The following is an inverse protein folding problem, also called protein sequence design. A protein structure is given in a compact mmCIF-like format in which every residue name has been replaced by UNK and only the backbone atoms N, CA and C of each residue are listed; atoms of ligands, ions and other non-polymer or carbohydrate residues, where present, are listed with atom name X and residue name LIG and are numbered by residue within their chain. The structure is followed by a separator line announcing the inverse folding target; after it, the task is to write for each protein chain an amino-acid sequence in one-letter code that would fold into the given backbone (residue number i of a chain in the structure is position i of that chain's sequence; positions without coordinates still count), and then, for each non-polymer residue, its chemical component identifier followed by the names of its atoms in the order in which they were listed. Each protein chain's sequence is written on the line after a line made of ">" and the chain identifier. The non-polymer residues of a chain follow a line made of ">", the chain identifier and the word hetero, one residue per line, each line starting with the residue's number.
data_IF_421506108218
#
_entry.id   IF_421506108218
#
_cell.length_a   1.000
_cell.length_b   1.000
_cell.length_c   1.000
_cell.angle_alpha   90.00
_cell.angle_beta   90.00
_cell.angle_gamma   90.00
#
_symmetry.space_group_name_H-M   'P 1'
#
loop_
_entity.id
_entity.type
_entity.pdbx_description
1 polymer ?
#
# COMPACT_ATOMS: atom_id res chain seq x y z
N UNK A 1 -5.88 -3.10 -13.58
CA UNK A 1 -6.52 -2.40 -13.02
C UNK A 1 -5.79 -1.15 -12.13
N UNK A 2 -6.52 0.33 -10.94
CA UNK A 2 -6.15 1.35 -11.25
C UNK A 2 -4.69 1.85 -10.54
N UNK A 3 -3.61 0.59 -9.92
CA UNK A 3 -2.54 0.38 -9.01
C UNK A 3 -1.53 -0.82 -9.44
N UNK A 4 -1.72 -1.62 -10.57
CA UNK A 4 -0.67 -2.53 -10.83
C UNK A 4 0.68 -2.42 -10.88
N UNK A 5 0.57 -1.34 -12.14
CA UNK A 5 2.12 -1.26 -12.75
C UNK A 5 3.07 -0.89 -11.21
N UNK A 6 2.19 0.17 -10.76
CA UNK A 6 2.47 1.18 -9.07
C UNK A 6 2.71 -0.12 -8.04
N UNK A 7 2.41 -1.02 -7.84
CA UNK A 7 2.72 -1.96 -7.06
C UNK A 7 4.19 -2.66 -7.53
N UNK A 8 3.85 -2.48 -8.78
CA UNK A 8 5.37 -3.93 -9.51
C UNK A 8 6.52 -2.81 -9.09
N UNK A 9 6.52 -1.77 -9.33
CA UNK A 9 8.05 -0.53 -9.37
C UNK A 9 7.83 -0.03 -7.62
N UNK A 10 6.73 -0.58 -6.77
CA UNK A 10 7.19 -0.18 -5.57
C UNK A 10 7.73 -1.44 -4.84
N UNK A 11 7.21 -2.51 -5.25
CA UNK A 11 8.08 -4.12 -4.69
C UNK A 11 9.31 -4.53 -5.67
N UNK A 12 9.61 -3.85 -7.03
CA UNK A 12 11.08 -4.28 -7.35
C UNK A 12 11.92 -3.40 -7.62
N UNK A 13 11.88 -2.06 -7.07
CA UNK A 13 13.06 -0.70 -7.24
C UNK A 13 13.18 -0.41 -5.71
N UNK A 14 14.28 -0.05 -5.23
CA UNK A 14 14.48 0.43 -4.22
C UNK A 14 14.17 1.99 -4.08
N UNK A 15 13.80 2.56 -3.07
CA UNK A 15 13.18 4.25 -3.02
C UNK A 15 14.80 4.99 -2.70
N UNK A 16 15.94 4.34 -2.39
CA UNK A 16 17.04 5.05 -2.09
C UNK A 16 17.44 5.98 -2.83
N UNK A 17 17.38 5.69 -4.68
CA UNK A 17 17.90 6.83 -5.03
C UNK A 17 16.35 7.39 -6.12
N UNK A 18 15.43 7.05 -5.79
CA UNK A 18 14.62 7.26 -6.63
C UNK A 18 13.27 7.18 -5.67
N UNK A 19 12.77 8.78 -5.84
CA UNK A 19 11.18 9.03 -5.62
C UNK A 19 10.01 7.82 -6.25
N UNK A 20 9.59 6.82 -5.46
CA UNK A 20 8.93 5.94 -6.20
C UNK A 20 7.33 6.86 -6.64
N UNK A 21 6.64 7.72 -5.76
CA UNK A 21 5.47 8.15 -5.98
C UNK A 21 5.41 9.05 -6.77
N UNK A 22 6.75 10.03 -6.76
CA UNK A 22 6.87 10.86 -8.24
C UNK A 22 6.90 10.02 -9.31
N UNK A 23 8.01 9.20 -9.50
CA UNK A 23 7.99 8.28 -10.57
C UNK A 23 6.80 7.83 -11.09
N UNK A 24 6.01 6.98 -10.29
CA UNK A 24 4.86 6.83 -10.36
C UNK A 24 3.28 7.40 -10.71
N UNK A 25 3.65 8.65 -10.69
CA UNK A 25 2.63 9.70 -10.49
C UNK A 25 1.21 9.47 -9.92
N UNK A 26 2.04 9.35 -8.60
CA UNK A 26 0.85 8.59 -7.49
C UNK A 26 0.23 9.83 -6.66
N UNK A 27 -0.66 9.88 -6.50
CA UNK A 27 -1.35 11.09 -5.83
C UNK A 27 -1.48 10.43 -4.15
N UNK A 28 -1.33 11.67 -3.43
CA UNK A 28 -1.04 11.26 -1.87
C UNK A 28 -1.60 12.16 -1.29
N UNK A 29 -2.22 12.37 -0.13
CA UNK A 29 -2.48 13.03 0.33
C UNK A 29 -2.04 13.28 2.15
N UNK A 30 -2.01 13.67 3.19
CA UNK A 30 -1.24 13.63 4.57
C UNK A 30 -2.24 13.19 5.18
N UNK A 31 -1.64 11.80 6.00
CA UNK A 31 -2.14 11.30 7.16
C UNK A 31 -2.83 12.17 8.49
N UNK A 32 -3.93 11.43 9.52
CA UNK A 32 -4.36 12.09 10.11
C UNK A 32 -3.96 12.23 11.36
N UNK A 33 -3.50 11.06 11.67
CA UNK A 33 -2.84 10.74 12.86
C UNK A 33 -1.13 10.36 13.06
N UNK A 34 -0.46 10.13 11.77
CA UNK A 34 0.82 9.63 11.57
C UNK A 34 1.41 10.52 11.01
N UNK A 35 2.68 10.62 10.75
CA UNK A 35 3.78 11.68 9.72
C UNK A 35 3.90 10.74 8.90
N UNK A 36 3.02 10.41 7.87
CA UNK A 36 3.11 9.69 6.57
C UNK A 36 2.39 10.22 5.46
N UNK A 37 2.18 9.49 4.66
CA UNK A 37 1.04 9.73 3.46
C UNK A 37 -0.25 8.88 3.23
N UNK A 38 -0.92 9.21 3.17
CA UNK A 38 -1.88 8.09 2.28
C UNK A 38 -1.95 8.71 0.71
N UNK A 39 -2.13 7.38 0.13
CA UNK A 39 -2.50 6.82 -1.15
C UNK A 39 -4.12 7.49 -1.36
N UNK A 40 -4.21 8.82 -2.42
CA UNK A 40 -5.55 9.39 -2.47
C UNK A 40 -6.24 8.59 -3.21
N UNK A 41 -6.32 7.49 -3.94
CA UNK A 41 -6.90 6.35 -5.33
C UNK A 41 -6.96 5.27 -3.94
N UNK A 42 -6.82 4.74 -2.98
CA UNK A 42 -6.50 3.45 -2.66
C UNK A 42 -7.44 3.47 -2.10
N UNK A 43 -7.85 2.17 -2.28
CA UNK A 43 -9.39 1.40 -1.68
C UNK A 43 -9.63 1.78 0.03
N UNK A 44 -8.58 1.17 0.56
CA UNK A 44 -8.65 1.66 1.76
C UNK A 44 -7.04 1.94 2.44
N UNK A 45 -6.44 3.43 3.19
CA UNK A 45 -5.52 3.03 3.97
C UNK A 45 -5.71 3.20 5.36
N UNK A 46 -4.83 2.47 6.02
CA UNK A 46 -4.33 2.55 7.52
C UNK A 46 -3.22 2.88 7.84
N UNK A 47 -3.28 3.88 9.02
CA UNK A 47 -2.54 4.54 9.64
C UNK A 47 -2.37 3.66 10.88
N UNK A 48 -1.02 3.27 11.17
CA UNK A 48 -0.68 2.37 12.15
C UNK A 48 0.68 3.43 12.95
N UNK A 49 0.58 2.95 14.62
CA UNK A 49 1.55 2.96 15.15
C UNK A 49 2.31 1.50 15.43
N UNK A 50 3.86 1.23 15.49
CA UNK A 50 4.32 0.39 15.97
C UNK A 50 4.14 -0.10 17.15
N UNK A 51 4.33 -0.70 17.77
CA UNK A 51 3.75 -1.48 19.29
C UNK A 51 4.45 -2.90 19.64
N UNK A 52 5.01 -3.27 18.52
CA UNK A 52 6.11 -4.67 18.59
C UNK A 52 7.00 -4.82 17.44
N UNK A 53 7.59 -5.54 17.37
CA UNK A 53 8.74 -6.27 16.47
C UNK A 53 9.30 -7.54 17.06
N UNK A 54 9.35 -8.60 16.26
CA UNK A 54 9.46 -10.09 16.09
C UNK A 54 10.40 -10.48 15.13
N UNK A 55 11.44 -10.98 15.53
CA UNK A 55 12.87 -11.66 14.88
C UNK A 55 12.59 -12.69 14.37
N UNK A 56 12.25 -13.17 13.04
CA UNK A 56 12.16 -14.33 12.74
C UNK A 56 13.10 -15.35 11.94
N UNK A 57 14.08 -14.64 12.06
CA UNK A 57 15.18 -14.84 11.01
C UNK A 57 15.16 -14.10 9.77
N UNK A 58 14.83 -14.55 8.83
CA UNK A 58 15.30 -13.35 7.76
C UNK A 58 14.49 -12.09 7.41
N UNK A 59 13.62 -12.63 8.35
CA UNK A 59 12.84 -11.09 8.44
C UNK A 59 12.03 -11.02 9.97
N UNK A 60 11.80 -9.90 9.77
CA UNK A 60 11.02 -9.13 10.93
C UNK A 60 9.54 -8.81 10.91
N UNK A 61 8.75 -9.38 12.17
CA UNK A 61 7.21 -8.87 11.83
C UNK A 61 7.26 -7.77 12.96
N UNK A 62 6.12 -7.18 11.94
CA UNK A 62 6.36 -5.88 12.51
C UNK A 62 4.66 -5.49 12.95
N UNK A 63 4.61 -5.42 14.50
CA UNK A 63 2.80 -5.40 14.90
C UNK A 63 2.63 -3.93 14.91
N UNK A 64 1.42 -3.48 14.12
CA UNK A 64 1.09 -2.28 14.06
C UNK A 64 0.03 -2.03 14.79
N UNK A 65 -0.69 -1.20 15.66
CA UNK A 65 -1.75 -0.64 16.28
C UNK A 65 -2.57 0.43 15.12
N UNK A 66 -3.67 0.15 14.44
CA UNK A 66 -4.32 1.19 13.66
C UNK A 66 -5.30 2.18 14.83
N UNK A 67 -4.60 3.24 14.58
CA UNK A 67 -4.93 4.63 14.82
C UNK A 67 -5.96 5.39 13.74
N UNK A 68 -6.25 5.05 12.98
CA UNK A 68 -7.06 5.34 12.08
C UNK A 68 -7.20 4.84 10.97
N UNK A 69 -8.33 4.75 10.45
CA UNK A 69 -9.08 4.04 9.22
C UNK A 69 -9.77 4.53 8.14
N UNK A 70 -9.36 4.65 6.46
CA UNK A 70 -9.93 5.06 5.96
C UNK A 70 -10.13 4.83 4.36
N UNK A 71 -11.32 4.63 4.07
CA UNK A 71 -11.99 3.63 3.15
C UNK A 71 -12.17 4.38 1.92
N UNK A 72 -12.08 4.20 1.03
CA UNK A 72 -12.63 4.75 -0.24
C UNK A 72 -14.12 5.00 -0.75
N UNK A 73 -14.60 5.97 -0.79
CA UNK A 73 -16.07 6.48 -1.28
C UNK A 73 -16.26 5.64 -2.16
N UNK A 74 -15.74 5.92 -3.44
CA UNK A 74 -16.22 5.58 -4.40
C UNK A 74 -15.76 3.79 -4.61
N UNK A 75 -17.18 3.30 -5.02
CA UNK A 75 -17.83 1.16 -4.54
C UNK A 75 -16.83 1.05 -5.90
N UNK A 76 -16.83 1.98 -7.33
CA UNK A 76 -15.58 1.23 -8.12
C UNK A 76 -14.43 0.76 -8.28
N UNK A 77 -13.80 1.52 -7.12
CA UNK A 77 -12.37 1.17 -6.98
C UNK A 77 -11.74 -0.48 -6.20
N UNK A 78 -11.29 -1.40 -6.79
CA UNK A 78 -11.69 -2.61 -6.65
C UNK A 78 -10.22 -3.15 -5.89
N UNK A 79 -10.26 -3.96 -5.02
CA UNK A 79 -8.86 -4.35 -4.49
C UNK A 79 -8.29 -4.92 -5.39
N UNK A 80 -6.93 -4.82 -5.36
CA UNK A 80 -5.94 -5.95 -6.78
C UNK A 80 -5.37 -7.04 -5.52
N UNK A 81 -5.21 -8.18 -6.16
CA UNK A 81 -4.57 -9.19 -5.68
C UNK A 81 -3.77 -9.85 -6.75
N UNK A 82 -2.49 -10.81 -6.00
CA UNK A 82 -1.55 -11.18 -6.55
C UNK A 82 -1.71 -12.32 -7.31
N UNK A 83 -1.88 -12.39 -8.71
CA UNK A 83 -2.60 -13.78 -9.73
C UNK A 83 -1.34 -14.28 -10.08
N UNK A 84 0.20 -14.67 -9.56
CA UNK A 84 1.25 -14.60 -9.80
C UNK A 84 1.89 -14.50 -11.22
N UNK A 85 3.35 -14.91 -11.16
CA UNK A 85 4.08 -14.44 -12.34
C UNK A 85 3.71 -12.61 -12.60
N UNK A 86 3.95 -11.63 -11.51
CA UNK A 86 4.24 -10.16 -11.51
C UNK A 86 2.71 -9.86 -11.86
N UNK A 87 1.59 -10.53 -12.13
CA UNK A 87 0.53 -10.55 -12.47
C UNK A 87 -0.22 -10.17 -11.34
N UNK A 88 -1.14 -8.70 -11.17
CA UNK A 88 -1.85 -8.34 -10.60
C UNK A 88 -3.38 -7.76 -11.01
N UNK A 89 -4.45 -8.12 -10.44
CA UNK A 89 -5.70 -8.21 -10.96
C UNK A 89 -6.78 -8.01 -9.59
N UNK A 90 -7.65 -7.46 -10.11
CA UNK A 90 -8.93 -7.53 -9.20
C UNK A 90 -9.38 -8.99 -9.15
N UNK A 91 -10.01 -9.85 -8.16
CA UNK A 91 -10.72 -10.91 -8.01
C UNK A 91 -11.99 -10.76 -8.57
N UNK A 92 -12.81 -11.42 -9.68
CA UNK A 92 -14.21 -11.28 -10.21
C UNK A 92 -14.45 -12.33 -9.28
N UNK A 93 -15.67 -12.55 -7.83
CA UNK A 93 -16.44 -13.48 -7.80
C UNK A 93 -16.67 -14.49 -9.29
N UNK A 94 -16.75 -15.16 -8.95
CA UNK A 94 -17.26 -16.36 -10.24
C UNK A 94 -18.87 -16.87 -9.52
#
# INVERSE_FOLDING_TARGET
>A
SAMASETLLFGTKSGRDLNKLAAAGVKTQPASVIDSVLLADAVANFECKLVSELETGDHVVFVGQVVAAHANEDRSVRRLYSLGDDRLGGVIPG
#
